data_IF_186918101337
#
_entry.id   IF_186918101337
#
_cell.length_a   1.000
_cell.length_b   1.000
_cell.length_c   1.000
_cell.angle_alpha   90.00
_cell.angle_beta   90.00
_cell.angle_gamma   90.00
#
_symmetry.space_group_name_H-M   'P 1'
#
loop_
_entity.id
_entity.type
_entity.pdbx_description
1 polymer ?
#
# COMPACT_ATOMS: atom_id res chain seq x y z
N UNK A 1 -14.05 -23.90 16.00
CA UNK A 1 -13.63 -21.98 16.20
C UNK A 1 -14.15 -21.50 14.67
N UNK A 2 -14.62 -20.06 15.00
CA UNK A 2 -14.97 -19.16 14.13
C UNK A 2 -13.58 -18.95 13.23
N UNK A 3 -13.69 -18.62 12.03
CA UNK A 3 -12.60 -17.81 11.44
C UNK A 3 -12.98 -16.10 11.28
N UNK A 4 -12.19 -15.50 11.87
CA UNK A 4 -12.01 -13.99 12.14
C UNK A 4 -11.46 -13.35 10.75
N UNK A 5 -12.01 -12.03 10.42
CA UNK A 5 -10.93 -11.30 9.07
C UNK A 5 -10.44 -10.45 10.00
N UNK A 6 -9.12 -10.84 9.74
CA UNK A 6 -8.16 -9.69 10.54
C UNK A 6 -7.96 -8.31 9.42
N UNK A 7 -8.25 -7.04 10.36
CA UNK A 7 -7.53 -5.87 9.25
C UNK A 7 -6.75 -4.97 9.86
N UNK A 8 -5.60 -4.75 9.45
CA UNK A 8 -5.05 -3.59 9.61
C UNK A 8 -4.46 -2.20 8.77
N UNK A 9 -5.05 -1.27 9.42
CA UNK A 9 -4.87 0.01 8.54
C UNK A 9 -3.46 0.61 8.67
N UNK A 10 -3.22 1.43 8.14
CA UNK A 10 -1.43 2.14 8.03
C UNK A 10 -1.82 3.13 7.22
N UNK A 11 -1.98 4.31 7.63
CA UNK A 11 -1.82 5.78 6.70
C UNK A 11 -0.89 6.50 7.01
N UNK A 12 -0.31 7.40 5.67
CA UNK A 12 0.55 8.36 5.56
C UNK A 12 0.40 9.38 4.66
N UNK A 13 0.96 10.87 4.37
CA UNK A 13 0.91 11.61 3.92
C UNK A 13 2.32 11.77 3.25
N UNK A 14 2.34 12.35 2.11
CA UNK A 14 3.88 12.80 1.08
C UNK A 14 3.38 13.07 0.13
N UNK A 15 4.54 14.13 -0.25
CA UNK A 15 4.77 15.25 -1.33
C UNK A 15 5.09 14.39 -2.74
N UNK A 16 5.43 13.12 -2.32
CA UNK A 16 5.79 12.10 -3.88
C UNK A 16 5.25 12.31 -4.48
N UNK A 17 5.74 12.18 -5.87
CA UNK A 17 4.73 12.43 -7.62
C UNK A 17 4.06 10.87 -7.57
N UNK A 18 3.34 10.71 -8.12
CA UNK A 18 2.68 9.54 -8.76
C UNK A 18 3.65 8.51 -9.42
N UNK A 19 4.45 8.98 -9.93
CA UNK A 19 5.40 8.37 -11.03
C UNK A 19 6.00 7.49 -9.91
N UNK A 20 6.81 8.40 -9.10
CA UNK A 20 7.70 7.95 -8.41
C UNK A 20 6.85 6.77 -7.04
N UNK A 21 5.95 7.18 -6.70
CA UNK A 21 5.05 6.08 -5.52
C UNK A 21 4.55 4.98 -7.06
N UNK A 22 4.66 5.08 -7.75
CA UNK A 22 3.77 3.85 -8.78
C UNK A 22 5.17 2.58 -8.76
N UNK A 23 6.39 3.54 -8.91
CA UNK A 23 7.75 2.70 -9.10
C UNK A 23 8.33 2.17 -8.49
N UNK A 24 7.84 2.53 -7.20
CA UNK A 24 7.91 2.16 -5.59
C UNK A 24 7.30 0.93 -5.85
N UNK A 25 5.66 1.18 -5.95
CA UNK A 25 4.92 -0.22 -5.64
C UNK A 25 5.07 -1.37 -6.55
N UNK A 26 5.43 -0.92 -7.52
CA UNK A 26 5.63 -2.25 -8.86
C UNK A 26 6.71 -2.99 -8.41
N UNK A 27 7.67 -1.92 -7.89
CA UNK A 27 9.32 -2.96 -7.43
C UNK A 27 9.19 -3.66 -6.42
N UNK A 28 8.01 -3.31 -5.54
CA UNK A 28 8.21 -4.29 -4.36
C UNK A 28 6.80 -5.35 -4.77
N UNK A 29 6.39 -5.63 -5.69
CA UNK A 29 5.24 -6.68 -6.41
C UNK A 29 3.84 -6.43 -6.39
N UNK A 30 3.82 -4.92 -6.05
CA UNK A 30 2.31 -4.55 -6.52
C UNK A 30 1.59 -4.45 -7.78
N UNK A 31 0.77 -4.95 -8.02
CA UNK A 31 -0.30 -4.41 -9.28
C UNK A 31 -0.90 -3.05 -9.07
N UNK A 32 -0.18 -2.19 -9.79
CA UNK A 32 -0.75 -0.78 -9.99
C UNK A 32 -1.93 -0.19 -11.23
N UNK A 33 -3.26 0.57 -10.31
CA UNK A 33 -3.84 0.79 -11.25
C UNK A 33 -3.92 2.31 -11.19
N UNK A 34 -3.72 3.44 -12.02
CA UNK A 34 -3.65 4.74 -11.89
C UNK A 34 -4.64 5.28 -12.25
N UNK A 35 -4.98 6.07 -11.73
CA UNK A 35 -5.97 7.20 -12.39
C UNK A 35 -5.19 8.13 -12.53
N UNK A 36 -6.32 9.53 -13.18
CA UNK A 36 -6.29 10.68 -12.97
C UNK A 36 -5.09 11.42 -11.70
N UNK A 37 -6.38 11.01 -10.54
CA UNK A 37 -6.05 11.75 -8.91
C UNK A 37 -6.03 10.39 -8.40
N UNK A 38 -5.59 9.26 -8.61
CA UNK A 38 -5.90 8.04 -7.50
C UNK A 38 -4.88 7.10 -7.94
N UNK A 39 -4.07 6.32 -7.34
CA UNK A 39 -3.48 5.16 -7.30
C UNK A 39 -3.92 3.75 -6.59
N UNK A 40 -4.41 2.65 -7.21
CA UNK A 40 -4.51 1.76 -6.52
C UNK A 40 -3.64 0.31 -7.21
N UNK A 41 -2.96 0.25 -5.51
CA UNK A 41 -1.98 -0.80 -5.69
C UNK A 41 -2.46 -2.09 -5.07
N UNK A 42 -2.16 -3.36 -5.21
CA UNK A 42 -2.92 -4.65 -4.69
C UNK A 42 -1.81 -5.60 -4.66
N UNK A 43 -1.35 -6.47 -3.36
CA UNK A 43 -0.72 -7.24 -3.24
C UNK A 43 -0.99 -8.69 -2.43
N UNK A 44 -0.39 -9.60 -2.75
CA UNK A 44 -1.40 -11.12 -2.15
C UNK A 44 -2.79 -11.67 -2.71
N UNK A 45 -3.49 -12.73 -2.29
CA UNK A 45 -4.54 -12.92 -2.49
C UNK A 45 -4.26 -14.19 -3.12
N UNK A 46 -2.81 -14.38 -3.16
CA UNK A 46 -2.07 -16.28 -4.00
C UNK A 46 -2.46 -17.01 -2.65
N UNK A 47 -1.92 -18.36 -3.03
CA UNK A 47 -2.34 -19.53 -1.49
C UNK A 47 -0.35 -18.94 -1.06
N UNK A 48 0.32 -18.85 -1.90
CA UNK A 48 1.56 -18.32 -0.91
C UNK A 48 1.79 -17.66 -0.07
N UNK A 49 0.53 -16.52 0.37
CA UNK A 49 0.45 -15.74 0.91
C UNK A 49 -0.49 -16.06 2.14
N UNK A 50 -1.02 -17.15 2.12
CA UNK A 50 -2.11 -17.32 3.10
C UNK A 50 -3.04 -16.38 3.08
N UNK A 51 -3.30 -16.08 1.97
CA UNK A 51 -5.15 -15.26 2.09
C UNK A 51 -4.57 -13.93 2.39
N UNK A 52 -3.49 -13.69 2.36
CA UNK A 52 -3.45 -11.97 2.94
C UNK A 52 -2.97 -11.08 1.64
N UNK A 53 -3.62 -10.30 1.80
CA UNK A 53 -4.11 -9.32 1.02
C UNK A 53 -4.16 -7.83 1.25
N UNK A 54 -2.85 -7.32 1.10
CA UNK A 54 -2.26 -5.35 1.24
C UNK A 54 -2.88 -4.96 -0.25
N UNK A 55 -3.68 -3.68 0.35
CA UNK A 55 -3.87 -2.49 -0.87
C UNK A 55 -4.09 -1.21 -0.15
N UNK A 56 -3.00 -0.55 -1.09
CA UNK A 56 -2.74 0.43 -1.33
C UNK A 56 -3.36 1.70 -2.16
N UNK A 57 -4.32 2.46 -1.32
CA UNK A 57 -4.61 3.70 -2.26
C UNK A 57 -4.16 5.04 -1.68
N UNK A 58 -3.81 5.67 -2.89
CA UNK A 58 -3.22 6.76 -2.76
C UNK A 58 -4.35 7.59 -3.35
N UNK A 59 -4.59 8.88 -2.70
CA UNK A 59 -5.51 9.98 -3.25
C UNK A 59 -4.46 11.81 -2.99
N UNK A 60 -4.81 12.05 -4.01
CA UNK A 60 -3.84 13.27 -4.36
C UNK A 60 -4.95 14.52 -3.87
N UNK A 61 -4.70 15.66 -3.15
CA UNK A 61 -5.46 16.45 -3.14
C UNK A 61 -4.38 17.29 -1.94
N UNK A 62 -4.88 18.91 -3.06
CA UNK A 62 -4.43 20.24 -2.32
C UNK A 62 -2.64 19.77 -2.37
N UNK A 63 -2.23 19.28 -3.66
CA UNK A 63 -0.92 19.53 -3.84
C UNK A 63 0.18 17.99 -3.27
N UNK A 64 -0.82 17.41 -1.92
CA UNK A 64 -0.20 16.35 -1.02
C UNK A 64 -1.46 15.46 -1.52
N UNK A 65 -0.47 13.69 -1.58
CA UNK A 65 -0.59 12.57 -1.51
C UNK A 65 -0.85 11.76 -0.40
N UNK A 66 -2.83 11.01 -0.26
CA UNK A 66 -2.64 10.56 1.25
C UNK A 66 -2.75 9.29 0.79
N UNK A 67 -2.21 8.39 1.38
CA UNK A 67 -1.71 7.08 1.16
C UNK A 67 -2.70 6.02 2.27
N UNK A 68 -3.39 5.35 1.97
CA UNK A 68 -3.72 3.79 3.15
C UNK A 68 -3.36 2.78 2.53
N UNK A 69 -2.71 2.29 3.55
CA UNK A 69 -2.04 0.55 3.35
C UNK A 69 -3.51 -0.16 4.55
N UNK A 70 -4.27 -0.84 3.66
CA UNK A 70 -4.91 -1.58 4.50
C UNK A 70 -4.81 -3.35 3.85
N UNK A 71 -4.15 -3.97 5.10
CA UNK A 71 -4.13 -5.26 5.04
C UNK A 71 -5.00 -6.18 5.90
N UNK A 72 -5.16 -7.57 4.82
CA UNK A 72 -6.38 -7.95 5.58
C UNK A 72 -6.39 -9.48 5.42
N UNK A 73 -6.48 -10.21 6.18
CA UNK A 73 -5.92 -12.09 6.74
C UNK A 73 -7.23 -12.53 6.83
N UNK A 74 -7.22 -13.95 6.24
CA UNK A 74 -8.57 -14.50 6.71
C UNK A 74 -8.48 -15.89 7.32
N UNK A 75 -9.03 -15.98 8.27
CA UNK A 75 -8.90 -17.36 9.07
C UNK A 75 -7.07 -17.17 9.76
N UNK A 76 -6.74 -16.08 9.82
CA UNK A 76 -5.60 -15.87 11.26
C UNK A 76 -5.49 -14.81 11.26
N UNK A 77 -4.97 -14.32 12.73
CA UNK A 77 -4.72 -12.88 12.95
C UNK A 77 -3.53 -12.43 11.97
N UNK A 78 -4.00 -11.06 11.80
CA UNK A 78 -2.73 -10.17 10.57
C UNK A 78 -2.05 -9.62 11.44
N UNK A 79 -1.07 -10.30 10.93
CA UNK A 79 0.25 -9.34 11.75
C UNK A 79 0.49 -7.58 11.11
N UNK A 80 0.91 -6.70 12.41
CA UNK A 80 0.62 -5.52 11.58
C UNK A 80 1.80 -5.20 10.84
N UNK A 81 1.72 -4.98 9.67
CA UNK A 81 2.79 -5.04 9.24
C UNK A 81 3.42 -3.54 9.34
N UNK A 82 3.73 -2.48 10.45
CA UNK A 82 3.82 -1.06 10.96
C UNK A 82 4.91 -0.86 10.29
N UNK A 83 4.68 0.41 9.47
CA UNK A 83 6.03 0.73 8.67
C UNK A 83 5.95 0.66 7.28
N UNK A 84 5.53 -0.41 6.62
CA UNK A 84 5.70 -0.68 5.36
C UNK A 84 5.33 0.39 4.55
N UNK A 85 3.96 1.00 4.65
CA UNK A 85 3.52 2.39 3.99
C UNK A 85 4.33 3.59 4.13
N UNK A 86 5.02 3.38 5.41
CA UNK A 86 6.01 4.96 5.45
C UNK A 86 7.55 4.34 4.82
N UNK A 87 8.10 3.56 4.74
CA UNK A 87 9.24 2.86 3.91
C UNK A 87 8.82 3.24 2.68
N UNK A 88 8.28 2.44 1.68
CA UNK A 88 7.47 2.78 0.37
C UNK A 88 7.77 4.28 0.05
N UNK A 89 6.85 5.17 0.67
CA UNK A 89 6.62 6.47 0.78
C UNK A 89 8.10 6.87 0.65
N UNK A 90 8.99 6.48 1.68
CA UNK A 90 10.68 7.04 2.03
C UNK A 90 11.18 7.20 0.56
N UNK A 91 11.15 5.83 0.23
CA UNK A 91 12.10 5.43 -0.87
C UNK A 91 11.23 6.08 -2.16
N UNK A 92 9.65 6.21 -2.65
CA UNK A 92 9.81 6.98 -3.73
C UNK A 92 10.27 8.77 -3.35
N UNK A 93 10.03 9.31 -2.43
CA UNK A 93 11.09 10.69 -1.71
C UNK A 93 12.23 10.45 -2.23
N UNK A 94 12.59 9.36 -1.84
CA UNK A 94 14.44 9.12 -2.26
C UNK A 94 14.97 9.43 -4.00
N UNK A 95 13.94 8.35 -4.38
CA UNK A 95 13.77 8.62 -6.01
C UNK A 95 13.88 9.66 -6.47
N UNK A 96 12.42 10.62 -6.13
CA UNK A 96 12.44 12.08 -6.61
C UNK A 96 13.24 12.43 -6.30
N UNK A 97 13.91 12.96 -5.22
CA UNK A 97 15.09 13.84 -5.08
C UNK A 97 15.83 13.94 -5.67
N UNK A 98 16.55 12.72 -6.76
CA UNK A 98 17.56 12.30 -7.32
C UNK A 98 17.87 13.24 -8.54
#
# INVERSE_FOLDING_TARGET
>A
MSFIDSEHTETCITDASFEALETVLKRNGYQVVRTRLQISATHGGTWSTNGKISSITIIERDGLRYCEDKETAKGYLCSPNTGVLAKLVQEAETIQSK
#
